data_IF_735473713062
#
_entry.id   IF_735473713062
#
_cell.length_a   1.000
_cell.length_b   1.000
_cell.length_c   1.000
_cell.angle_alpha   90.00
_cell.angle_beta   90.00
_cell.angle_gamma   90.00
#
_symmetry.space_group_name_H-M   'P 1'
#
loop_
_entity.id
_entity.type
_entity.pdbx_description
1 polymer ?
#
# COMPACT_ATOMS: atom_id res chain seq x y z
N UNK A 1 -3.15 -16.95 3.66
CA UNK A 1 -2.16 -16.01 3.57
C UNK A 1 -1.17 -16.12 2.79
N UNK A 2 -1.18 -15.00 1.36
CA UNK A 2 -0.62 -13.99 0.47
C UNK A 2 -0.09 -13.37 0.89
N UNK A 3 1.37 -13.29 0.25
CA UNK A 3 2.74 -12.20 0.06
C UNK A 3 2.61 -11.43 -0.99
N UNK A 4 2.41 -10.18 -0.74
CA UNK A 4 2.02 -8.94 -2.09
C UNK A 4 2.98 -7.92 -1.82
N UNK A 5 3.74 -7.85 -2.82
CA UNK A 5 5.06 -6.50 -2.58
C UNK A 5 4.80 -5.32 -3.65
N UNK A 6 4.45 -4.32 -3.45
CA UNK A 6 4.93 -3.24 -3.38
C UNK A 6 5.32 -1.59 -3.67
N UNK A 7 5.72 -1.39 -4.74
CA UNK A 7 6.42 -0.19 -4.60
C UNK A 7 5.82 1.01 -3.61
N UNK A 8 6.67 1.48 -2.53
CA UNK A 8 6.61 2.43 -1.62
C UNK A 8 7.80 3.70 -1.59
N UNK A 9 6.69 4.94 -1.86
CA UNK A 9 7.90 6.04 -2.08
C UNK A 9 8.41 6.27 -0.55
N UNK A 10 9.31 7.06 -0.18
CA UNK A 10 10.44 7.22 0.84
C UNK A 10 9.76 7.86 2.07
N UNK A 11 8.71 9.01 1.99
CA UNK A 11 8.02 9.41 2.39
C UNK A 11 7.09 8.65 3.30
N UNK A 12 6.34 8.07 2.23
CA UNK A 12 4.93 7.26 2.57
C UNK A 12 5.94 5.90 3.42
N UNK A 13 6.78 5.40 2.94
CA UNK A 13 7.87 4.26 3.65
C UNK A 13 8.11 4.45 4.92
N UNK A 14 8.87 5.68 5.41
CA UNK A 14 8.78 6.10 6.85
C UNK A 14 7.69 6.26 7.33
N UNK A 15 6.80 6.64 7.16
CA UNK A 15 5.60 6.99 8.53
C UNK A 15 5.14 5.60 8.46
N UNK A 16 4.76 4.30 7.29
CA UNK A 16 4.50 3.20 7.43
C UNK A 16 5.26 2.18 8.62
N UNK A 17 6.62 2.56 8.07
CA UNK A 17 7.85 1.71 8.90
C UNK A 17 8.09 1.86 10.65
N UNK A 18 7.62 3.69 10.64
CA UNK A 18 7.81 4.16 11.94
C UNK A 18 6.33 4.13 13.21
N UNK A 19 5.23 3.40 12.03
CA UNK A 19 4.25 3.16 12.90
C UNK A 19 3.51 4.88 13.05
N UNK A 20 3.72 6.39 12.69
CA UNK A 20 3.02 7.55 12.51
C UNK A 20 1.72 7.41 11.66
N UNK A 21 1.92 6.19 10.79
CA UNK A 21 0.77 6.41 9.44
C UNK A 21 0.50 4.52 9.72
N UNK A 22 -1.02 4.13 9.72
CA UNK A 22 -1.50 2.84 9.49
C UNK A 22 -2.43 2.50 8.56
N UNK A 23 -2.71 3.20 7.81
CA UNK A 23 -3.73 3.56 6.65
C UNK A 23 -3.38 3.61 5.36
N UNK A 24 -3.28 2.85 4.45
CA UNK A 24 -2.56 3.27 3.46
C UNK A 24 -4.15 2.74 2.22
N UNK A 25 -3.84 3.47 1.17
CA UNK A 25 -4.76 3.64 0.30
C UNK A 25 -4.08 2.84 -1.45
N UNK A 26 -4.70 2.11 -1.89
CA UNK A 26 -4.40 1.57 -3.51
C UNK A 26 -5.31 1.15 -4.19
N UNK A 27 -4.82 1.80 -5.59
CA UNK A 27 -5.89 0.93 -6.70
C UNK A 27 -5.95 -0.27 -6.65
N UNK A 28 -7.03 -0.79 -6.54
CA UNK A 28 -7.49 -2.16 -6.80
C UNK A 28 -7.34 -3.07 -7.22
N UNK A 29 -6.27 -2.93 -7.87
CA UNK A 29 -5.23 -3.99 -9.11
C UNK A 29 -4.57 -5.33 -8.87
N UNK A 30 -5.24 -5.48 -7.79
CA UNK A 30 -5.14 -7.27 -7.19
C UNK A 30 -5.81 -7.40 -6.03
N UNK A 31 -5.49 -8.59 -5.74
CA UNK A 31 -6.38 -9.32 -4.99
C UNK A 31 -5.70 -9.07 -3.29
N UNK A 32 -6.49 -8.50 -2.36
CA UNK A 32 -6.41 -8.47 -0.83
C UNK A 32 -6.99 -8.96 -0.08
N UNK A 33 -7.05 -9.36 0.70
CA UNK A 33 -7.67 -9.87 2.08
C UNK A 33 -6.82 -9.87 3.17
N UNK A 34 -7.75 -9.62 4.54
CA UNK A 34 -7.60 -9.47 5.93
C UNK A 34 -6.52 -10.75 6.04
N UNK A 35 -5.58 -10.40 6.89
CA UNK A 35 -4.68 -11.61 7.25
C UNK A 35 -3.49 -11.46 6.22
N UNK A 36 -3.24 -11.12 4.89
CA UNK A 36 -2.59 -10.93 4.01
C UNK A 36 -1.64 -10.39 4.68
N UNK A 37 0.12 -10.36 3.96
CA UNK A 37 1.10 -9.56 3.63
C UNK A 37 1.45 -8.66 3.22
N UNK A 38 1.50 -7.37 2.73
CA UNK A 38 2.03 -6.45 2.15
C UNK A 38 3.19 -5.79 2.29
N UNK A 39 4.52 -6.26 1.50
CA UNK A 39 5.04 -5.71 2.18
C UNK A 39 5.86 -4.47 1.03
N UNK A 40 6.12 -3.45 1.89
CA UNK A 40 5.97 -2.43 1.31
C UNK A 40 8.10 -2.22 0.95
N UNK A 41 8.25 -1.84 -0.40
CA UNK A 41 9.50 -1.84 -0.77
C UNK A 41 9.96 -0.21 -0.88
N UNK A 42 10.82 -0.20 -0.51
CA UNK A 42 11.50 1.76 -0.97
C UNK A 42 11.65 1.74 -2.05
N UNK A 43 10.83 2.88 -2.65
CA UNK A 43 11.61 3.36 -4.14
C UNK A 43 12.39 4.16 -3.86
N UNK A 44 14.13 4.72 -4.69
CA UNK A 44 14.11 6.19 -4.54
C UNK A 44 13.81 6.39 -6.04
N UNK A 45 13.03 7.95 -5.95
CA UNK A 45 12.66 8.29 -7.64
C UNK A 45 14.15 8.93 -7.65
N UNK A 46 15.10 9.19 -6.80
CA UNK A 46 16.21 9.98 -7.67
C UNK A 46 17.22 9.46 -8.23
N UNK A 47 17.13 7.88 -8.05
CA UNK A 47 18.34 6.78 -8.56
C UNK A 47 17.74 6.02 -9.13
N UNK A 48 15.94 6.62 -9.50
CA UNK A 48 15.46 5.44 -9.94
C UNK A 48 15.31 3.47 -10.08
N UNK A 49 16.08 3.69 -8.53
CA UNK A 49 16.07 2.29 -7.96
C UNK A 49 15.28 1.73 -6.82
N UNK A 50 15.16 1.04 -6.29
CA UNK A 50 15.08 0.16 -4.90
C UNK A 50 16.03 0.54 -3.80
N UNK A 51 15.75 0.97 -2.77
CA UNK A 51 16.71 1.64 -2.00
C UNK A 51 17.04 0.16 -0.89
N UNK A 52 16.74 -0.99 -1.03
CA UNK A 52 16.86 -1.84 -0.72
C UNK A 52 15.97 -2.21 1.15
N UNK A 53 15.69 -0.96 1.28
CA UNK A 53 14.69 -1.50 2.39
C UNK A 53 12.91 -1.83 2.12
N UNK A 54 12.73 -2.91 2.97
CA UNK A 54 11.41 -3.37 2.60
C UNK A 54 11.10 -3.74 4.40
N UNK A 55 9.67 -3.61 4.18
CA UNK A 55 8.91 -3.48 5.84
C UNK A 55 7.95 -4.56 5.05
N UNK A 56 7.64 -5.96 6.32
CA UNK A 56 6.14 -6.63 6.31
C UNK A 56 5.34 -6.40 6.99
N UNK A 57 3.90 -5.79 6.30
CA UNK A 57 2.53 -5.59 7.08
C UNK A 57 1.97 -6.76 7.21
N UNK A 58 0.91 -6.73 8.69
CA UNK A 58 0.04 -7.73 8.16
C UNK A 58 -1.37 -6.80 7.66
N UNK A 59 -2.19 -7.19 6.99
CA UNK A 59 -3.50 -6.39 6.81
C UNK A 59 -4.40 -6.94 7.59
N UNK A 60 -5.33 -5.98 8.28
CA UNK A 60 -5.94 -6.24 9.34
C UNK A 60 -7.12 -5.71 9.02
N UNK A 61 -7.77 -4.54 8.38
CA UNK A 61 -8.68 -4.27 7.86
C UNK A 61 -8.65 -3.58 6.54
N UNK A 62 -9.08 -4.66 5.07
CA UNK A 62 -9.37 -4.49 4.26
C UNK A 62 -10.75 -4.21 3.51
N UNK A 63 -10.57 -3.05 3.44
CA UNK A 63 -12.29 -2.22 2.33
C UNK A 63 -11.62 -1.88 1.31
N UNK A 64 -12.83 -2.76 0.29
CA UNK A 64 -12.86 -2.16 -1.19
C UNK A 64 -13.90 -1.42 -1.56
N UNK A 65 -13.72 -0.17 -1.96
CA UNK A 65 -14.27 0.68 -1.95
C UNK A 65 -14.39 1.63 -3.58
N UNK A 66 -15.37 2.21 -4.05
CA UNK A 66 -15.66 3.27 -5.41
C UNK A 66 -15.37 4.14 -5.31
N UNK A 67 -15.43 4.91 -3.84
CA UNK A 67 -15.97 6.25 -3.71
C UNK A 67 -14.62 6.92 -4.09
N UNK A 68 -14.53 7.96 -4.59
CA UNK A 68 -13.67 9.19 -5.47
C UNK A 68 -12.17 9.30 -4.64
N UNK A 69 -10.64 8.38 -4.66
CA UNK A 69 -9.58 9.05 -4.47
C UNK A 69 -8.92 9.96 -5.60
N UNK A 70 -9.29 10.85 -6.25
CA UNK A 70 -8.65 11.60 -7.62
C UNK A 70 -6.93 12.19 -7.26
N UNK A 71 -7.08 12.47 -5.73
CA UNK A 71 -5.46 12.85 -5.46
C UNK A 71 -4.17 11.93 -6.00
N UNK A 72 -4.86 10.26 -6.10
CA UNK A 72 -3.76 9.54 -6.05
C UNK A 72 -3.69 8.91 -7.25
N UNK A 73 -5.10 8.61 -7.95
CA UNK A 73 -5.01 7.96 -8.99
C UNK A 73 -6.15 8.65 -10.01
N UNK A 74 -6.16 8.43 -11.37
CA UNK A 74 -7.12 8.31 -12.69
C UNK A 74 -8.83 8.10 -12.14
N UNK A 75 -9.90 8.75 -12.37
CA UNK A 75 -10.62 8.93 -12.32
C UNK A 75 -11.49 7.00 -12.89
N UNK A 76 -10.82 7.10 -14.66
CA UNK A 76 -11.45 5.74 -15.19
C UNK A 76 -10.70 4.64 -14.85
N UNK A 77 -9.56 4.89 -13.71
CA UNK A 77 -9.17 3.71 -13.08
C UNK A 77 -10.03 3.50 -11.83
N UNK A 78 -10.11 4.40 -11.31
CA UNK A 78 -10.88 4.36 -9.79
C UNK A 78 -12.61 3.56 -9.68
N UNK A 79 -13.01 4.13 -11.17
CA UNK A 79 -14.18 3.55 -11.73
C UNK A 79 -14.37 2.32 -11.88
N UNK A 80 -13.06 1.86 -12.89
CA UNK A 80 -13.20 0.28 -13.15
C UNK A 80 -12.33 -0.57 -12.08
N UNK A 81 -11.86 -0.49 -11.10
CA UNK A 81 -11.19 -1.30 -10.26
C UNK A 81 -11.28 -1.14 -9.20
N UNK A 82 -12.29 0.14 -8.58
CA UNK A 82 -11.93 0.90 -7.19
C UNK A 82 -10.35 0.48 -6.65
N UNK A 83 -10.81 1.23 -5.12
CA UNK A 83 -9.65 0.85 -4.43
C UNK A 83 -9.51 0.40 -3.01
N UNK A 84 -8.31 0.16 -2.53
CA UNK A 84 -7.97 -0.31 -0.98
C UNK A 84 -7.57 0.77 -0.31
N UNK A 85 -8.67 0.54 1.19
CA UNK A 85 -8.09 1.08 2.41
C UNK A 85 -7.55 0.25 3.25
N UNK A 86 -6.60 0.09 3.70
CA UNK A 86 -5.40 -0.89 3.91
C UNK A 86 -5.05 -0.63 5.69
N UNK A 87 -5.68 -1.57 6.54
CA UNK A 87 -4.97 -0.95 7.61
C UNK A 87 -3.71 -2.12 8.07
N UNK A 88 -2.72 -1.30 7.80
CA UNK A 88 -1.59 -1.80 8.43
C UNK A 88 -1.29 -2.16 9.68
N UNK A 89 -0.86 -3.47 9.77
CA UNK A 89 0.22 -3.72 11.22
C UNK A 89 1.74 -4.20 11.04
N UNK A 90 2.27 -3.55 11.53
CA UNK A 90 3.96 -3.88 11.60
C UNK A 90 4.00 -5.16 11.72
N UNK A 91 4.61 -6.12 11.34
CA UNK A 91 5.28 -7.65 11.75
C UNK A 91 6.51 -7.31 12.60
N UNK A 92 6.56 -7.91 13.53
CA UNK A 92 7.67 -7.41 13.91
C UNK A 92 8.78 -8.75 13.95
#
# INVERSE_FOLDING_TARGET
>A
MAKIEKKCWPEWYEKFSSGERTLELRLADFKLKDGDILVLKEYDPINDQYSGRETEFVCKKVEHSAQNPLQFYDIEDVEEKGFWIIQLEKKN
#
